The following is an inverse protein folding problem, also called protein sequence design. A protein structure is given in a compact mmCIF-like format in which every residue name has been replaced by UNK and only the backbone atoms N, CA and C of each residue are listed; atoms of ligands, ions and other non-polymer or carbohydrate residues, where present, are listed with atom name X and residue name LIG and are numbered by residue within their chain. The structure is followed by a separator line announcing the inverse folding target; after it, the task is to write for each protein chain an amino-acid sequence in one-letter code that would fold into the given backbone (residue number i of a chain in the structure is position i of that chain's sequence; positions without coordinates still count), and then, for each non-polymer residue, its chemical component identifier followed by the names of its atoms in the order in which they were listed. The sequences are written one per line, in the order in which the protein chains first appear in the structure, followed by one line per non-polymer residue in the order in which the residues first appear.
data_IF_959279531640
#
_entry.id   IF_959279531640
#
_cell.length_a   1.000
_cell.length_b   1.000
_cell.length_c   1.000
_cell.angle_alpha   90.00
_cell.angle_beta   90.00
_cell.angle_gamma   90.00
#
_symmetry.space_group_name_H-M   'P 1'
#
loop_
_entity.id
_entity.type
_entity.pdbx_description
1 polymer ?
#
# COMPACT_ATOMS: atom_id res chain seq x y z
N UNK A 1 45.24 35.35 21.24
CA UNK A 1 44.12 35.15 22.13
C UNK A 1 43.28 34.79 21.05
N UNK A 2 42.78 33.92 20.19
CA UNK A 2 41.36 33.52 19.41
C UNK A 2 40.46 32.84 20.06
N UNK A 3 39.03 33.30 19.95
CA UNK A 3 38.04 33.28 20.57
C UNK A 3 37.17 32.25 19.82
N UNK A 4 36.82 31.07 21.11
CA UNK A 4 36.39 30.14 20.34
C UNK A 4 34.95 30.02 19.67
N UNK A 5 34.45 30.08 18.86
CA UNK A 5 33.54 29.88 17.58
C UNK A 5 32.80 28.89 18.09
N UNK A 6 31.47 28.71 18.30
CA UNK A 6 30.26 27.84 18.71
C UNK A 6 30.28 26.61 17.85
N UNK A 7 30.01 25.08 18.41
CA UNK A 7 30.22 24.43 17.56
C UNK A 7 28.27 24.14 17.59
N UNK A 8 28.45 24.76 16.44
CA UNK A 8 26.37 24.37 16.02
C UNK A 8 26.21 23.32 15.96
N UNK A 9 25.31 22.40 16.66
CA UNK A 9 25.33 21.06 16.45
C UNK A 9 24.50 20.72 15.31
N UNK A 10 25.29 18.45 15.35
CA UNK A 10 24.27 18.21 13.93
C UNK A 10 22.89 17.87 14.37
N UNK A 11 21.96 18.13 15.64
CA UNK A 11 21.01 17.86 15.97
C UNK A 11 19.99 18.96 15.28
N UNK A 12 20.22 19.91 14.93
CA UNK A 12 19.31 20.94 14.28
C UNK A 12 19.06 20.32 12.58
N UNK A 13 19.89 19.82 11.96
CA UNK A 13 19.72 19.41 10.25
C UNK A 13 19.07 18.50 10.44
N UNK A 14 18.91 17.50 11.63
CA UNK A 14 18.11 16.03 11.28
C UNK A 14 16.61 16.52 12.04
N UNK A 15 16.60 17.55 13.09
CA UNK A 15 15.29 18.44 13.15
C UNK A 15 14.35 18.71 12.36
N UNK A 16 15.15 19.76 11.27
CA UNK A 16 14.77 20.25 10.58
C UNK A 16 14.21 19.28 9.85
N UNK A 17 14.99 17.76 8.98
CA UNK A 17 13.76 17.02 8.30
C UNK A 17 13.08 16.23 9.26
N UNK A 18 13.68 15.84 10.52
CA UNK A 18 11.78 14.94 11.08
C UNK A 18 10.78 16.59 10.30
N UNK A 19 10.73 17.60 10.84
CA UNK A 19 9.89 18.97 10.94
C UNK A 19 9.62 18.85 9.39
N UNK A 20 10.09 18.74 8.29
CA UNK A 20 10.24 18.27 6.67
C UNK A 20 9.30 17.42 6.98
N UNK A 21 9.50 16.00 7.29
CA UNK A 21 8.58 15.27 6.64
C UNK A 21 7.11 15.05 7.81
N UNK A 22 7.44 15.70 8.85
CA UNK A 22 6.46 16.24 9.47
C UNK A 22 5.20 17.15 8.79
N UNK A 23 5.62 18.35 8.34
CA UNK A 23 5.07 18.79 7.74
C UNK A 23 4.27 18.25 6.37
N UNK A 24 5.23 17.11 5.43
CA UNK A 24 4.90 16.74 4.23
C UNK A 24 3.92 15.68 4.47
N UNK A 25 3.64 15.35 5.61
CA UNK A 25 2.63 14.57 6.29
C UNK A 25 1.13 15.27 6.42
N UNK A 26 1.21 16.21 7.44
CA UNK A 26 0.32 17.50 7.08
C UNK A 26 -0.13 17.65 6.21
N UNK A 27 0.68 18.15 4.94
CA UNK A 27 0.11 18.45 3.59
C UNK A 27 -0.67 17.24 2.87
N UNK A 28 -0.22 16.13 2.57
CA UNK A 28 -0.89 14.85 2.42
C UNK A 28 -1.83 15.00 3.31
N UNK A 29 -2.20 14.69 4.43
CA UNK A 29 -3.38 14.66 5.54
C UNK A 29 -4.34 15.79 5.03
N UNK A 30 -3.73 17.35 4.46
CA UNK A 30 -4.98 18.53 3.98
C UNK A 30 -5.23 17.93 2.72
N UNK A 31 -4.52 17.76 2.27
CA UNK A 31 -5.26 17.13 0.84
C UNK A 31 -5.96 15.93 0.33
N UNK A 32 -5.66 15.11 1.45
CA UNK A 32 -6.64 14.15 1.53
C UNK A 32 -7.94 14.37 2.20
N UNK A 33 -8.04 15.68 2.72
CA UNK A 33 -9.01 15.95 3.82
C UNK A 33 -9.99 16.91 2.34
N UNK A 34 -9.17 17.89 1.69
CA UNK A 34 -9.36 18.69 0.64
C UNK A 34 -10.26 18.16 -0.56
N UNK A 35 -9.44 16.34 -0.54
CA UNK A 35 -10.31 15.72 -2.02
C UNK A 35 -11.44 14.73 -1.19
N UNK A 36 -11.09 14.57 0.24
CA UNK A 36 -12.43 14.30 1.01
C UNK A 36 -13.71 15.01 0.69
N UNK A 37 -13.17 16.45 1.08
CA UNK A 37 -14.65 17.50 0.27
C UNK A 37 -15.17 17.92 -0.61
N UNK A 38 -13.64 17.52 -1.71
CA UNK A 38 -14.24 17.88 -2.86
C UNK A 38 -14.79 16.23 -3.65
N UNK A 39 -14.37 15.18 -3.22
CA UNK A 39 -15.14 14.17 -3.32
C UNK A 39 -17.10 14.46 -3.00
N UNK A 40 -17.27 14.83 -0.99
CA UNK A 40 -18.49 15.38 -1.29
C UNK A 40 -19.26 15.94 -2.37
N UNK A 41 -18.94 17.12 -2.64
CA UNK A 41 -19.72 17.79 -3.45
C UNK A 41 -19.54 17.36 -4.78
N UNK A 42 -18.62 16.49 -5.08
CA UNK A 42 -18.76 14.96 -6.65
C UNK A 42 -20.10 14.55 -6.43
N UNK A 43 -20.23 14.15 -5.26
CA UNK A 43 -21.34 13.06 -5.12
C UNK A 43 -22.73 13.59 -4.64
N UNK A 44 -23.03 14.95 -3.98
CA UNK A 44 -23.95 15.49 -4.69
C UNK A 44 -24.04 16.65 -5.57
N UNK A 45 -23.61 16.32 -6.49
CA UNK A 45 -23.79 16.66 -7.99
C UNK A 45 -23.68 15.62 -8.83
N UNK A 46 -23.27 14.05 -8.97
CA UNK A 46 -23.85 12.98 -9.52
C UNK A 46 -25.42 13.18 -9.81
N UNK A 47 -25.97 12.33 -10.49
CA UNK A 47 -27.42 12.03 -10.52
C UNK A 47 -27.64 11.02 -9.70
N UNK A 48 -28.70 11.04 -9.07
CA UNK A 48 -28.92 10.15 -7.81
C UNK A 48 -29.16 8.20 -8.23
N UNK A 49 -28.02 8.04 -8.09
CA UNK A 49 -28.83 6.23 -8.75
C UNK A 49 -29.45 5.78 -7.44
N UNK A 50 -30.01 5.19 -7.28
CA UNK A 50 -30.54 4.51 -5.93
C UNK A 50 -29.42 3.30 -5.62
N UNK A 51 -28.20 4.08 -4.99
CA UNK A 51 -27.18 3.45 -3.85
C UNK A 51 -28.55 3.66 -2.70
N UNK A 52 -27.85 2.74 -1.99
CA UNK A 52 -28.48 2.54 -0.65
C UNK A 52 -27.77 4.04 0.04
N UNK A 53 -29.32 4.42 1.39
CA UNK A 53 -28.44 5.54 2.43
C UNK A 53 -27.29 5.83 2.31
N UNK A 54 -26.23 6.42 2.29
CA UNK A 54 -25.09 6.45 3.06
C UNK A 54 -24.81 6.31 4.44
N UNK A 55 -24.35 5.34 4.77
CA UNK A 55 -23.67 4.40 6.45
C UNK A 55 -23.75 5.53 7.16
N UNK A 56 -24.00 6.04 7.99
CA UNK A 56 -23.70 6.95 8.97
C UNK A 56 -22.81 6.11 9.78
N UNK A 57 -21.73 5.91 9.84
CA UNK A 57 -20.95 4.89 10.76
C UNK A 57 -20.69 5.28 11.94
N UNK A 58 -20.91 7.04 12.50
CA UNK A 58 -20.51 7.97 13.55
C UNK A 58 -21.38 7.74 13.89
N UNK A 59 -22.96 7.84 13.68
CA UNK A 59 -24.04 7.65 14.31
C UNK A 59 -24.77 6.12 14.89
N UNK A 60 -24.42 5.16 13.71
CA UNK A 60 -24.02 3.76 14.62
C UNK A 60 -23.03 3.56 15.74
N UNK A 61 -22.21 4.26 15.10
CA UNK A 61 -21.30 4.18 16.75
C UNK A 61 -21.18 4.57 17.92
N UNK A 62 -22.54 5.51 18.06
CA UNK A 62 -22.61 6.76 18.87
C UNK A 62 -24.28 6.05 19.43
N UNK A 63 -24.78 5.42 18.45
CA UNK A 63 -26.22 4.66 19.11
C UNK A 63 -25.58 2.59 19.91
N UNK A 64 -24.52 2.63 18.98
CA UNK A 64 -23.79 1.12 20.08
C UNK A 64 -23.21 1.74 21.07
N UNK A 65 -22.52 2.66 21.90
CA UNK A 65 -22.02 3.09 22.68
C UNK A 65 -23.34 3.13 23.63
N UNK A 66 -24.20 4.24 23.39
CA UNK A 66 -25.51 4.96 23.95
C UNK A 66 -26.25 3.30 24.65
N UNK A 67 -26.44 2.25 23.93
CA UNK A 67 -27.00 1.31 24.27
C UNK A 67 -26.56 0.03 24.95
N UNK A 68 -24.97 0.53 24.96
CA UNK A 68 -23.87 -0.38 26.08
C UNK A 68 -23.95 0.15 27.03
N UNK A 69 -24.41 1.57 27.46
CA UNK A 69 -23.71 2.41 28.58
C UNK A 69 -25.14 1.79 29.59
N UNK A 70 -26.48 1.95 28.60
CA UNK A 70 -27.92 1.28 29.18
C UNK A 70 -28.18 0.02 29.68
N UNK A 71 -27.22 -0.64 29.32
CA UNK A 71 -27.35 -1.93 29.52
C UNK A 71 -26.21 -2.53 29.98
N UNK A 72 -25.47 -1.32 31.05
CA UNK A 72 -24.31 -2.16 31.72
C UNK A 72 -23.19 -2.51 31.54
N UNK A 73 -23.09 -2.34 30.64
CA UNK A 73 -22.11 -3.17 29.86
C UNK A 73 -20.60 -3.57 30.34
N UNK A 74 -19.94 -4.01 31.00
CA UNK A 74 -18.50 -4.23 31.07
C UNK A 74 -17.54 -2.99 30.53
N UNK A 75 -16.58 -2.35 31.35
CA UNK A 75 -15.15 -1.75 30.59
C UNK A 75 -14.82 -2.62 29.28
N UNK A 76 -14.44 -3.67 29.33
CA UNK A 76 -14.55 -4.75 28.31
C UNK A 76 -15.04 -4.82 26.85
N UNK A 77 -16.53 -4.47 26.99
CA UNK A 77 -17.10 -4.01 25.50
C UNK A 77 -17.03 -2.82 25.11
N UNK A 78 -17.25 -1.61 26.48
CA UNK A 78 -16.92 -0.08 25.83
C UNK A 78 -15.49 -0.09 25.39
N UNK A 79 -14.61 -0.47 26.06
CA UNK A 79 -13.26 -0.70 25.15
C UNK A 79 -13.03 -0.98 23.44
N UNK A 80 -13.81 -2.13 23.45
CA UNK A 80 -13.85 -2.90 22.36
C UNK A 80 -14.81 -1.92 21.49
N UNK A 81 -15.80 -1.39 21.74
CA UNK A 81 -16.46 -0.36 20.91
C UNK A 81 -15.51 0.81 20.15
N UNK A 82 -14.88 1.22 21.64
CA UNK A 82 -14.28 2.48 20.92
C UNK A 82 -13.03 2.21 19.67
N UNK A 83 -12.73 0.64 20.27
CA UNK A 83 -11.58 0.00 19.26
C UNK A 83 -12.12 0.34 17.93
N UNK A 84 -13.03 -0.62 17.80
CA UNK A 84 -13.65 -0.11 16.39
C UNK A 84 -14.12 1.06 15.85
N UNK A 85 -14.35 1.96 16.23
CA UNK A 85 -14.56 3.11 16.13
C UNK A 85 -13.30 3.51 15.90
N UNK A 86 -12.29 3.48 16.22
CA UNK A 86 -10.79 4.06 15.99
C UNK A 86 -10.34 3.36 14.88
N UNK A 87 -11.22 2.29 14.44
CA UNK A 87 -10.30 1.59 13.05
C UNK A 87 -11.19 1.75 12.09
N UNK A 88 -12.57 2.94 11.79
CA UNK A 88 -13.63 2.90 10.68
C UNK A 88 -12.24 4.21 9.93
N UNK A 89 -11.77 5.13 10.72
CA UNK A 89 -10.80 6.16 9.55
C UNK A 89 -9.46 5.39 9.09
N UNK A 90 -8.98 4.70 9.65
CA UNK A 90 -7.86 3.81 9.23
C UNK A 90 -8.74 2.94 8.38
N UNK A 91 -9.60 2.33 7.87
CA UNK A 91 -10.12 1.60 7.22
C UNK A 91 -10.83 2.19 5.52
N UNK A 92 -11.35 3.42 5.87
CA UNK A 92 -11.78 4.73 5.00
C UNK A 92 -10.54 5.48 4.64
N UNK A 93 -9.50 5.84 5.63
CA UNK A 93 -8.13 6.20 4.34
C UNK A 93 -7.35 4.89 3.59
N UNK A 94 -7.46 3.55 3.44
CA UNK A 94 -7.37 2.54 3.05
C UNK A 94 -7.91 2.33 1.92
N UNK A 95 -9.43 2.68 1.65
CA UNK A 95 -10.44 2.70 0.72
C UNK A 95 -9.98 3.88 -0.34
N UNK A 96 -9.68 5.07 0.44
CA UNK A 96 -9.32 6.40 -0.29
C UNK A 96 -7.93 5.83 -0.91
N UNK A 97 -6.82 5.40 -0.07
CA UNK A 97 -5.45 5.29 -1.00
C UNK A 97 -6.04 4.27 -2.01
N UNK A 98 -6.74 3.16 -2.05
CA UNK A 98 -6.65 2.62 -3.03
C UNK A 98 -7.57 2.77 -4.34
N UNK A 99 -8.68 4.10 -3.82
CA UNK A 99 -8.92 4.77 -5.20
C UNK A 99 -8.11 5.94 -5.83
N UNK A 100 -7.20 6.52 -4.88
CA UNK A 100 -6.13 7.72 -5.59
C UNK A 100 -4.93 6.80 -6.33
N UNK A 101 -4.55 5.71 -5.87
CA UNK A 101 -3.75 4.84 -6.54
C UNK A 101 -4.29 4.10 -8.61
N UNK A 102 -5.85 3.49 -7.68
CA UNK A 102 -6.51 3.38 -9.37
C UNK A 102 -6.66 4.63 -10.33
N UNK A 103 -7.27 5.92 -9.91
CA UNK A 103 -7.23 7.50 -10.71
C UNK A 103 -5.97 7.40 -11.21
N UNK A 104 -4.39 7.66 -10.28
CA UNK A 104 -3.55 7.63 -11.07
C UNK A 104 -3.08 7.10 -11.95
N UNK A 105 -3.75 5.32 -11.90
CA UNK A 105 -3.28 4.59 -13.07
C UNK A 105 -4.49 4.94 -14.14
N UNK A 106 -5.84 5.10 -13.62
CA UNK A 106 -6.18 5.65 -15.03
C UNK A 106 -6.18 6.90 -15.67
N UNK A 107 -5.31 7.46 -15.51
CA UNK A 107 -4.69 9.28 -15.40
C UNK A 107 -3.72 8.67 -16.32
N UNK A 108 -2.48 7.61 -16.11
CA UNK A 108 -1.53 7.23 -16.92
C UNK A 108 -1.86 6.38 -18.79
N UNK A 109 -2.89 5.38 -18.06
CA UNK A 109 -3.22 4.72 -19.01
C UNK A 109 -4.69 5.69 -20.48
N UNK A 110 -4.28 7.16 -19.82
CA UNK A 110 -5.24 8.25 -21.32
C UNK A 110 -6.58 7.78 -21.28
N UNK A 111 -7.05 7.20 -20.28
CA UNK A 111 -8.22 6.69 -20.51
C UNK A 111 -9.96 7.78 -20.19
N UNK A 112 -10.53 7.88 -21.25
CA UNK A 112 -12.11 8.47 -21.32
C UNK A 112 -12.66 8.45 -20.19
N UNK A 113 -14.01 9.36 -20.16
CA UNK A 113 -14.50 8.99 -19.10
C UNK A 113 -15.27 7.66 -18.76
N UNK A 114 -15.57 7.39 -19.91
CA UNK A 114 -16.64 6.24 -20.07
C UNK A 114 -15.97 4.98 -20.20
N UNK A 115 -14.69 4.89 -20.47
CA UNK A 115 -13.55 3.89 -20.01
C UNK A 115 -13.54 3.68 -18.12
N UNK A 116 -13.16 4.98 -17.95
CA UNK A 116 -12.84 5.13 -16.15
C UNK A 116 -14.24 4.80 -15.32
N UNK A 117 -15.69 4.89 -16.17
CA UNK A 117 -16.97 4.14 -15.19
C UNK A 117 -16.97 3.16 -15.54
N UNK A 118 -16.59 2.62 -16.88
CA UNK A 118 -16.81 1.12 -17.08
C UNK A 118 -15.82 0.23 -16.33
N UNK A 119 -14.47 0.26 -15.99
CA UNK A 119 -13.46 0.04 -15.28
C UNK A 119 -13.96 -0.32 -13.71
N UNK A 120 -14.47 1.25 -13.56
CA UNK A 120 -15.06 1.47 -11.80
C UNK A 120 -15.69 1.08 -11.33
N UNK A 121 -16.90 0.65 -12.34
CA UNK A 121 -18.01 0.04 -11.62
C UNK A 121 -18.18 -1.27 -12.09
N UNK A 122 -17.56 -1.74 -13.15
CA UNK A 122 -18.29 -3.37 -14.27
C UNK A 122 -16.93 -3.66 -13.82
N UNK A 123 -15.82 -3.43 -13.98
CA UNK A 123 -14.76 -4.64 -14.04
C UNK A 123 -13.65 -5.16 -12.98
N UNK A 124 -13.47 -3.59 -11.91
CA UNK A 124 -12.69 -3.97 -10.59
C UNK A 124 -14.05 -4.64 -10.04
N UNK A 125 -15.59 -4.76 -9.66
CA UNK A 125 -16.50 -5.56 -8.87
C UNK A 125 -16.05 -6.71 -9.40
N UNK A 126 -15.80 -7.28 -10.91
CA UNK A 126 -16.43 -8.34 -11.15
C UNK A 126 -14.81 -9.15 -10.63
N UNK A 127 -13.58 -8.98 -11.17
CA UNK A 127 -12.61 -9.72 -10.76
C UNK A 127 -12.40 -9.60 -9.30
N UNK A 128 -12.53 -8.77 -8.81
CA UNK A 128 -12.91 -8.53 -7.47
C UNK A 128 -13.56 -10.12 -6.25
N UNK A 129 -14.77 -10.13 -7.00
CA UNK A 129 -15.62 -11.26 -6.98
C UNK A 129 -15.18 -12.54 -7.19
N UNK A 130 -14.89 -12.60 -8.60
CA UNK A 130 -14.24 -14.03 -8.95
C UNK A 130 -12.73 -14.19 -8.30
N UNK A 131 -12.05 -13.34 -8.14
CA UNK A 131 -9.91 -13.69 -7.13
C UNK A 131 -11.24 -13.17 -5.62
N UNK A 132 -12.02 -13.01 -5.04
CA UNK A 132 -12.57 -13.45 -3.52
C UNK A 132 -13.28 -14.89 -3.57
N UNK A 133 -13.82 -15.56 -4.46
CA UNK A 133 -14.81 -16.42 -4.74
C UNK A 133 -13.46 -18.17 -4.78
N UNK A 134 -12.23 -17.58 -5.24
CA UNK A 134 -10.78 -18.27 -5.02
C UNK A 134 -10.55 -18.60 -3.59
N UNK A 135 -10.93 -17.80 -2.82
CA UNK A 135 -10.20 -17.60 -1.14
C UNK A 135 -11.27 -18.03 -0.35
N UNK A 136 -12.25 -18.15 -1.04
CA UNK A 136 -13.76 -18.62 0.22
C UNK A 136 -13.46 -19.81 0.84
N UNK A 137 -13.80 -19.94 1.79
CA UNK A 137 -13.74 -21.35 2.20
C UNK A 137 -14.64 -22.19 2.35
N UNK A 138 -15.90 -21.39 2.48
CA UNK A 138 -17.51 -22.49 2.09
C UNK A 138 -17.66 -22.59 0.28
N UNK A 139 -17.92 -23.52 0.20
CA UNK A 139 -18.16 -24.30 -1.25
C UNK A 139 -19.94 -23.49 -1.59
N UNK A 140 -20.66 -23.14 -0.84
CA UNK A 140 -22.13 -22.21 -1.29
C UNK A 140 -21.71 -20.42 -1.47
N UNK A 141 -20.47 -20.26 -0.90
CA UNK A 141 -20.24 -19.05 -0.70
C UNK A 141 -19.34 -18.41 -2.41
N UNK A 142 -18.39 -19.89 -2.26
CA UNK A 142 -17.70 -19.78 -3.73
C UNK A 142 -18.92 -19.62 -4.72
N UNK A 143 -19.47 -20.61 -4.90
CA UNK A 143 -20.62 -20.69 -6.08
C UNK A 143 -21.19 -19.37 -5.68
N UNK A 144 -21.80 -18.60 -4.72
CA UNK A 144 -22.30 -17.49 -5.28
C UNK A 144 -21.63 -15.65 -5.57
N UNK A 145 -20.42 -16.12 -4.84
CA UNK A 145 -20.09 -15.46 -5.33
C UNK A 145 -19.31 -15.18 -6.85
N UNK A 146 -19.01 -16.21 -7.62
CA UNK A 146 -18.25 -16.78 -8.59
C UNK A 146 -19.80 -16.42 -9.99
N UNK A 147 -21.04 -16.71 -8.90
CA UNK A 147 -22.28 -16.32 -10.12
C UNK A 147 -22.52 -15.05 -10.41
N UNK A 148 -22.44 -13.98 -9.20
CA UNK A 148 -22.43 -12.80 -9.27
C UNK A 148 -21.14 -12.37 -9.77
N UNK A 149 -19.92 -12.86 -10.24
CA UNK A 149 -18.93 -12.51 -10.76
C UNK A 149 -18.97 -12.61 -12.16
N UNK A 150 -20.08 -13.72 -12.35
CA UNK A 150 -20.48 -14.29 -14.02
C UNK A 150 -21.59 -13.83 -14.63
N UNK A 151 -22.46 -13.07 -13.66
CA UNK A 151 -23.83 -12.26 -14.16
C UNK A 151 -23.35 -11.28 -14.45
N UNK A 152 -22.66 -10.05 -13.97
CA UNK A 152 -22.19 -9.01 -13.72
C UNK A 152 -21.04 -8.99 -14.85
N UNK A 153 -20.12 -10.10 -15.23
CA UNK A 153 -19.88 -9.94 -16.77
C UNK A 153 -20.73 -10.65 -17.80
N UNK A 154 -21.63 -10.88 -17.57
CA UNK A 154 -22.29 -11.40 -18.86
C UNK A 154 -23.57 -9.67 -19.26
N UNK A 155 -23.71 -8.81 -18.57
CA UNK A 155 -23.85 -7.39 -18.62
C UNK A 155 -23.18 -6.36 -18.77
N UNK A 156 -21.91 -7.29 -18.74
CA UNK A 156 -21.03 -6.25 -19.17
C UNK A 156 -20.48 -6.22 -20.62
N UNK A 157 -20.92 -7.78 -21.28
CA UNK A 157 -20.45 -8.40 -22.39
C UNK A 157 -21.50 -7.57 -23.43
N UNK A 158 -22.91 -7.24 -23.10
CA UNK A 158 -23.68 -6.88 -23.45
C UNK A 158 -23.82 -5.36 -23.89
N UNK A 159 -22.71 -4.90 -23.38
CA UNK A 159 -22.60 -2.94 -23.57
C UNK A 159 -22.11 -3.18 -24.78
N UNK A 160 -22.54 -1.81 -25.81
CA UNK A 160 -21.68 -1.97 -26.88
C UNK A 160 -20.19 -1.29 -26.24
N UNK A 161 -19.82 -0.31 -25.85
CA UNK A 161 -18.33 0.39 -25.52
C UNK A 161 -17.73 -0.22 -25.04
N UNK A 162 -18.19 -1.97 -24.49
CA UNK A 162 -17.00 -2.78 -24.13
C UNK A 162 -16.80 -3.85 -25.09
N UNK A 163 -17.44 -4.13 -26.16
CA UNK A 163 -17.06 -4.95 -27.38
C UNK A 163 -16.06 -3.99 -27.84
N UNK A 164 -16.03 -2.95 -27.74
CA UNK A 164 -15.13 -2.08 -28.64
C UNK A 164 -14.02 -1.92 -28.14
N UNK A 165 -13.38 -2.66 -27.21
CA UNK A 165 -12.30 -2.73 -26.22
C UNK A 165 -11.51 -3.59 -25.96
N UNK A 166 -10.43 -3.90 -27.20
CA UNK A 166 -9.62 -5.31 -27.27
C UNK A 166 -8.70 -5.83 -26.39
N UNK A 167 -7.70 -4.85 -26.14
CA UNK A 167 -6.32 -4.61 -25.39
C UNK A 167 -6.30 -4.39 -24.04
N UNK A 168 -7.62 -3.76 -23.05
CA UNK A 168 -7.43 -3.35 -22.02
C UNK A 168 -8.17 -4.05 -20.72
N UNK A 169 -8.31 -5.34 -21.24
CA UNK A 169 -8.76 -6.47 -20.60
C UNK A 169 -7.65 -7.10 -19.69
N UNK A 170 -6.39 -7.33 -20.10
CA UNK A 170 -5.19 -7.66 -19.39
C UNK A 170 -5.08 -6.98 -18.50
N UNK A 171 -5.07 -5.57 -19.28
CA UNK A 171 -4.47 -4.91 -17.85
C UNK A 171 -5.94 -4.19 -16.69
N UNK A 172 -6.60 -4.82 -17.04
CA UNK A 172 -7.82 -4.32 -15.86
C UNK A 172 -7.16 -5.93 -14.49
N UNK A 173 -7.05 -6.79 -15.14
CA UNK A 173 -6.42 -7.86 -14.08
C UNK A 173 -5.56 -7.29 -12.93
N UNK A 174 -4.55 -6.48 -13.23
CA UNK A 174 -4.12 -5.73 -12.67
C UNK A 174 -4.28 -4.81 -11.27
N UNK A 175 -5.15 -4.03 -12.07
CA UNK A 175 -6.23 -2.83 -10.99
C UNK A 175 -6.95 -3.67 -10.28
N UNK A 176 -7.44 -4.83 -10.11
CA UNK A 176 -8.90 -5.45 -9.39
C UNK A 176 -7.84 -5.95 -8.50
N UNK A 177 -6.91 -6.73 -8.84
CA UNK A 177 -5.67 -7.63 -8.00
C UNK A 177 -5.00 -6.58 -6.69
N UNK A 178 -4.75 -5.35 -7.05
CA UNK A 178 -4.75 -3.85 -6.23
C UNK A 178 -5.56 -4.34 -5.12
N UNK A 179 -6.67 -4.56 -4.69
CA UNK A 179 -7.19 -4.70 -4.17
C UNK A 179 -7.56 -6.06 -3.46
N UNK A 180 -6.54 -6.43 -3.24
CA UNK A 180 -6.13 -7.62 -2.69
C UNK A 180 -6.57 -7.98 -1.21
N UNK A 181 -7.86 -8.80 -0.55
CA UNK A 181 -8.13 -8.90 0.63
C UNK A 181 -6.85 -9.93 1.04
N UNK A 182 -5.89 -9.11 2.18
CA UNK A 182 -5.47 -9.98 3.19
C UNK A 182 -6.15 -10.62 4.17
N UNK A 183 -6.08 -12.18 4.51
CA UNK A 183 -6.79 -13.16 4.86
C UNK A 183 -6.58 -12.62 5.86
N UNK A 184 -5.79 -11.96 6.97
CA UNK A 184 -5.44 -11.11 8.05
C UNK A 184 -5.13 -9.91 7.80
N UNK A 185 -5.34 -8.74 8.82
CA UNK A 185 -4.59 -7.78 9.10
C UNK A 185 -3.15 -8.31 9.61
N UNK A 186 -3.12 -9.33 10.13
CA UNK A 186 -2.21 -10.15 10.78
C UNK A 186 -1.44 -10.80 9.77
N UNK A 187 -1.24 -11.46 8.71
CA UNK A 187 -0.54 -11.86 7.88
C UNK A 187 0.25 -11.14 7.31
N UNK A 188 -0.20 -9.95 6.78
CA UNK A 188 1.14 -8.91 6.23
C UNK A 188 2.28 -8.46 6.95
N UNK A 189 2.01 -8.00 8.36
CA UNK A 189 2.41 -8.07 9.34
C UNK A 189 3.46 -9.06 9.67
N UNK A 190 2.86 -10.08 10.11
CA UNK A 190 3.15 -11.26 10.61
C UNK A 190 4.46 -11.78 9.43
N UNK A 191 4.06 -11.83 8.29
CA UNK A 191 4.93 -12.43 7.02
C UNK A 191 5.78 -11.62 6.90
N UNK A 192 5.84 -10.00 7.05
CA UNK A 192 6.66 -8.78 7.13
C UNK A 192 8.09 -9.10 7.94
N UNK A 193 7.19 -9.01 9.13
CA UNK A 193 7.71 -10.05 10.79
C UNK A 193 9.14 -11.07 10.42
N UNK A 194 8.24 -12.36 9.69
CA UNK A 194 8.52 -13.17 9.85
C UNK A 194 9.76 -13.14 8.53
N UNK A 195 9.99 -12.71 7.52
CA UNK A 195 10.60 -12.27 6.57
C UNK A 195 11.81 -11.73 7.23
N UNK A 196 11.63 -10.66 7.99
CA UNK A 196 12.41 -9.64 8.56
C UNK A 196 13.09 -10.79 9.17
N UNK A 197 12.65 -11.21 10.75
CA UNK A 197 13.13 -12.02 11.54
C UNK A 197 14.28 -13.33 11.02
N UNK A 198 13.58 -14.14 10.08
CA UNK A 198 14.42 -15.61 8.94
C UNK A 198 15.18 -14.54 8.65
N UNK A 199 15.64 -13.11 7.35
CA UNK A 199 16.68 -12.57 7.13
C UNK A 199 17.33 -12.33 8.41
N UNK A 200 17.37 -11.84 9.80
CA UNK A 200 17.96 -11.68 10.62
C UNK A 200 18.49 -12.54 11.56
N UNK A 201 17.87 -13.61 11.75
CA UNK A 201 17.97 -14.50 12.81
C UNK A 201 18.50 -15.86 12.24
N UNK A 202 20.06 -15.92 12.56
CA UNK A 202 20.94 -16.62 11.26
C UNK A 202 21.88 -15.72 10.12
N UNK A 203 22.45 -14.69 10.53
CA UNK A 203 23.39 -14.27 9.54
C UNK A 203 24.65 -14.85 9.57
N UNK A 204 25.03 -15.78 8.83
CA UNK A 204 25.99 -16.54 8.09
C UNK A 204 27.26 -15.39 8.54
N UNK A 205 28.47 -16.14 8.79
CA UNK A 205 29.75 -15.27 9.08
C UNK A 205 29.60 -14.22 7.42
N UNK A 206 29.78 -14.62 6.27
CA UNK A 206 29.83 -14.33 5.08
C UNK A 206 29.08 -13.36 5.35
N UNK A 207 27.96 -13.44 5.33
CA UNK A 207 26.42 -12.23 5.12
C UNK A 207 26.94 -11.31 6.10
N UNK A 208 27.57 -11.30 7.49
CA UNK A 208 28.06 -10.59 8.54
C UNK A 208 28.86 -9.24 7.91
N UNK A 209 29.76 -10.31 6.77
CA UNK A 209 31.37 -10.04 6.46
C UNK A 209 30.81 -8.98 5.34
N UNK A 210 30.01 -9.74 4.75
CA UNK A 210 29.27 -8.51 3.23
C UNK A 210 28.72 -7.21 3.73
N UNK A 211 27.87 -7.65 4.77
CA UNK A 211 27.43 -6.27 5.59
C UNK A 211 28.19 -5.07 5.87
N UNK A 212 29.03 -5.86 6.64
CA UNK A 212 30.42 -4.93 6.93
C UNK A 212 30.52 -4.03 5.94
N UNK A 213 30.95 -4.91 4.53
CA UNK A 213 31.85 -4.40 3.58
C UNK A 213 30.48 -3.02 2.99
N UNK A 214 29.24 -3.56 2.92
CA UNK A 214 28.34 -2.52 2.46
C UNK A 214 28.33 -1.34 3.52
N UNK A 215 28.51 -1.29 4.85
CA UNK A 215 28.25 -0.44 5.29
C UNK A 215 29.52 0.73 5.49
N UNK A 216 30.63 -0.08 5.46
CA UNK A 216 31.79 0.73 5.19
C UNK A 216 32.15 1.29 4.16
N UNK A 217 32.26 1.15 2.93
CA UNK A 217 32.44 1.28 1.88
C UNK A 217 31.27 1.68 1.02
N UNK A 218 30.35 1.60 1.03
CA UNK A 218 28.75 1.70 -0.05
C UNK A 218 27.85 2.90 0.78
N UNK A 219 27.71 2.63 1.81
CA UNK A 219 26.49 2.83 2.44
C UNK A 219 27.15 4.50 2.98
N UNK A 220 26.52 5.86 2.19
CA UNK A 220 26.96 7.48 2.47
C UNK A 220 26.10 7.86 3.93
N UNK A 221 26.39 8.45 4.24
CA UNK A 221 25.80 9.67 4.87
C UNK A 221 25.49 11.18 4.20
N UNK A 222 24.26 11.63 5.12
CA UNK A 222 23.87 13.23 4.35
C UNK A 222 25.29 13.83 3.78
N UNK A 223 26.01 13.67 4.31
CA UNK A 223 26.97 14.47 4.26
C UNK A 223 27.85 13.94 3.09
N UNK A 224 27.88 13.27 2.33
CA UNK A 224 28.08 12.30 0.79
C UNK A 224 29.80 11.14 1.04
N UNK A 225 29.71 11.71 2.43
CA UNK A 225 31.27 10.39 2.76
C UNK A 225 30.36 9.22 4.05
N UNK A 226 31.42 7.96 2.68
CA UNK A 226 31.61 6.79 3.72
C UNK A 226 32.04 6.51 5.20
N UNK A 227 31.86 5.24 5.84
CA UNK A 227 32.41 5.20 6.73
C UNK A 227 34.00 4.76 7.06
N UNK A 228 34.71 4.22 6.03
CA UNK A 228 35.76 4.21 5.57
C UNK A 228 36.50 5.27 5.44
N UNK A 229 35.69 6.25 4.50
CA UNK A 229 36.39 7.18 4.31
C UNK A 229 37.09 8.22 5.73
N UNK A 230 35.53 8.20 6.27
CA UNK A 230 35.86 9.24 7.55
C UNK A 230 37.26 8.24 8.74
N UNK A 231 36.94 7.29 8.50
CA UNK A 231 38.47 6.14 9.52
C UNK A 231 39.62 6.48 9.10
N UNK A 232 39.85 6.48 7.42
CA UNK A 232 41.29 6.28 7.02
C UNK A 232 41.45 8.08 6.86
N UNK A 233 40.49 8.97 6.58
CA UNK A 233 40.72 9.90 6.57
C UNK A 233 41.21 9.78 4.89
N UNK A 234 41.12 9.26 3.82
CA UNK A 234 41.17 8.81 2.57
C UNK A 234 40.07 8.42 2.25
N UNK A 235 39.48 8.72 0.43
CA UNK A 235 38.59 8.26 -0.03
C UNK A 235 38.98 7.27 -0.56
N UNK A 236 38.28 5.95 -0.25
CA UNK A 236 37.98 4.23 -0.54
C UNK A 236 37.87 4.27 -2.45
N UNK A 237 38.75 3.33 -2.94
CA UNK A 237 37.97 2.69 -3.92
C UNK A 237 36.48 2.79 -3.91
N UNK A 238 36.24 2.93 -5.13
CA UNK A 238 34.48 2.50 -5.57
C UNK A 238 33.58 1.30 -5.27
N UNK A 239 33.24 0.87 -4.51
CA UNK A 239 32.82 -0.69 -3.67
C UNK A 239 32.21 -1.31 -5.46
N UNK A 240 31.27 -0.78 -5.72
CA UNK A 240 30.39 -1.39 -7.16
C UNK A 240 31.71 -1.47 -8.35
N UNK A 241 32.95 -0.27 -8.60
CA UNK A 241 33.50 -0.38 -9.42
C UNK A 241 34.95 -1.55 -9.50
N UNK A 242 34.82 -1.88 -8.13
CA UNK A 242 35.87 -2.99 -7.64
C UNK A 242 34.90 -4.09 -7.66
N UNK A 243 34.04 -4.23 -7.42
CA UNK A 243 33.07 -5.61 -7.17
C UNK A 243 33.29 -6.28 -9.08
N UNK A 244 32.77 -5.08 -9.75
CA UNK A 244 32.76 -5.07 -11.35
C UNK A 244 34.09 -6.00 -12.22
N UNK A 245 35.05 -5.61 -11.33
CA UNK A 245 36.35 -6.08 -11.62
C UNK A 245 37.03 -7.34 -11.07
N UNK A 246 36.20 -7.82 -9.77
CA UNK A 246 36.89 -8.76 -9.05
C UNK A 246 35.62 -10.08 -9.07
N UNK A 247 34.44 -9.30 -9.47
CA UNK A 247 33.22 -10.52 -9.64
C UNK A 247 33.30 -11.44 -10.71
N UNK A 248 33.26 -12.82 -10.78
CA UNK A 248 33.16 -13.20 -12.07
C UNK A 248 31.61 -13.39 -12.14
N UNK A 249 31.48 -13.61 -13.54
CA UNK A 249 29.71 -13.57 -13.69
C UNK A 249 29.31 -14.24 -13.14
N UNK A 250 28.09 -13.98 -12.82
CA UNK A 250 26.99 -14.78 -12.44
C UNK A 250 26.49 -16.39 -13.46
N UNK A 251 27.07 -17.45 -12.66
CA UNK A 251 26.39 -18.27 -13.67
C UNK A 251 25.12 -18.10 -14.31
N UNK A 252 24.96 -18.91 -15.68
CA UNK A 252 23.59 -18.40 -16.33
C UNK A 252 22.71 -19.08 -16.01
N UNK A 253 21.11 -18.76 -15.64
CA UNK A 253 20.01 -19.19 -15.51
C UNK A 253 19.99 -20.90 -16.26
N UNK A 254 19.61 -21.71 -15.06
CA UNK A 254 19.84 -23.24 -15.86
C UNK A 254 18.63 -23.39 -17.03
N UNK A 255 19.02 -24.04 -17.96
CA UNK A 255 18.05 -24.22 -19.27
C UNK A 255 16.85 -24.83 -18.76
N UNK A 256 16.15 -24.23 -18.96
CA UNK A 256 14.51 -25.50 -18.79
C UNK A 256 15.29 -26.66 -19.02
N UNK A 257 14.55 -28.16 -18.42
CA UNK A 257 14.89 -28.86 -18.55
C UNK A 257 13.38 -29.24 -20.06
N UNK A 258 13.77 -29.72 -21.15
CA UNK A 258 12.41 -30.18 -21.44
C UNK A 258 11.82 -31.33 -21.02
N UNK A 259 10.35 -30.74 -21.27
CA UNK A 259 9.36 -31.71 -20.57
C UNK A 259 9.69 -32.98 -21.50
N UNK A 260 9.67 -34.28 -20.97
CA UNK A 260 9.65 -35.29 -21.67
C UNK A 260 8.37 -35.65 -21.83
#
# INVERSE_FOLDING_TARGET
METIEKSSHPNKKKRQEIVQNTINFEACLKRTNSERQAAKKRDEQLPQRKRGRPIDYDSHITQAKAEAEDAELSDKSLKRIDKASKKVDTMVATILFFWITVNAYFKQLGLSTEGKNMIRDHLIPIYYLAETAKKASKAALRKDLENKSQALRATLNEEPSWQSLTDLEREQYHNARLFHRSSSCVEGRNEQLSLKQHNLKRMSNSKLKALTVVHNYFIKRADGTTAAERFFEEKPIDLFEYLIDHLDYPAMPAKRRRAA
#
